data_IF_160858652757
#
_entry.id   IF_160858652757
#
_cell.length_a   1.000
_cell.length_b   1.000
_cell.length_c   1.000
_cell.angle_alpha   90.00
_cell.angle_beta   90.00
_cell.angle_gamma   90.00
#
_symmetry.space_group_name_H-M   'P 1'
#
loop_
_entity.id
_entity.type
_entity.pdbx_description
1 polymer ?
#
# COMPACT_ATOMS: atom_id res chain seq x y z
N UNK A 1 7.20 -7.19 -47.42
CA UNK A 1 7.16 -6.70 -46.53
C UNK A 1 5.77 -7.28 -46.04
N UNK A 2 5.55 -7.99 -45.05
CA UNK A 2 4.18 -8.79 -44.72
C UNK A 2 3.47 -7.63 -43.83
N UNK A 3 2.42 -7.47 -43.85
CA UNK A 3 1.42 -6.17 -43.02
C UNK A 3 0.61 -7.29 -42.28
N UNK A 4 1.07 -7.26 -40.74
CA UNK A 4 0.37 -8.11 -39.66
C UNK A 4 -0.22 -7.95 -39.87
N UNK A 5 -1.52 -8.41 -39.88
CA UNK A 5 -3.08 -8.02 -39.59
C UNK A 5 -2.99 -7.12 -37.99
N UNK A 6 -3.90 -6.26 -38.01
CA UNK A 6 -4.46 -6.07 -37.01
C UNK A 6 -4.29 -6.44 -35.34
N UNK A 7 -3.35 -6.54 -34.65
CA UNK A 7 -3.45 -7.22 -33.54
C UNK A 7 -4.53 -7.41 -32.61
N UNK A 8 -6.18 -8.28 -32.92
CA UNK A 8 -7.05 -7.72 -31.98
C UNK A 8 -7.15 -8.32 -30.65
N UNK A 9 -7.87 -8.12 -29.53
CA UNK A 9 -8.33 -8.53 -28.69
C UNK A 9 -9.63 -8.15 -28.08
N UNK A 10 -10.44 -9.46 -27.89
CA UNK A 10 -11.17 -8.89 -27.27
C UNK A 10 -11.11 -9.12 -25.43
N UNK A 11 -11.92 -8.05 -25.13
CA UNK A 11 -12.38 -8.12 -23.68
C UNK A 11 -13.54 -7.81 -23.09
N UNK A 12 -14.31 -8.95 -22.26
CA UNK A 12 -15.35 -8.84 -21.49
C UNK A 12 -15.04 -8.24 -20.10
N UNK A 13 -15.68 -7.00 -19.66
CA UNK A 13 -15.59 -6.63 -18.59
C UNK A 13 -17.10 -5.89 -18.06
N UNK A 14 -17.07 -5.87 -16.40
CA UNK A 14 -18.20 -5.35 -16.26
C UNK A 14 -18.09 -3.64 -16.21
N UNK A 15 -19.61 -3.08 -16.81
CA UNK A 15 -19.31 -1.65 -16.72
C UNK A 15 -20.99 -1.41 -16.35
N UNK A 16 -20.99 -1.35 -15.12
CA UNK A 16 -22.62 -0.80 -15.07
C UNK A 16 -22.45 0.48 -14.20
N UNK A 17 -23.92 0.99 -14.41
CA UNK A 17 -24.02 2.63 -13.96
C UNK A 17 -23.29 3.59 -12.60
N UNK A 18 -23.37 2.31 -12.01
CA UNK A 18 -22.74 2.31 -10.57
C UNK A 18 -21.92 1.70 -10.29
N UNK A 19 -21.23 0.55 -11.13
CA UNK A 19 -20.00 0.05 -10.65
C UNK A 19 -18.83 -0.06 -12.04
N UNK A 20 -18.20 0.46 -12.30
CA UNK A 20 -16.93 -0.28 -12.97
C UNK A 20 -16.07 -0.72 -12.96
N UNK A 21 -15.86 -2.26 -13.65
CA UNK A 21 -14.45 -2.82 -12.76
C UNK A 21 -13.11 -2.08 -13.01
N UNK A 22 -12.11 -1.74 -11.99
CA UNK A 22 -10.82 -1.22 -11.54
C UNK A 22 -9.76 -2.53 -12.82
N UNK A 23 -10.02 -3.50 -12.30
CA UNK A 23 -9.03 -4.42 -13.58
C UNK A 23 -9.47 -4.46 -14.67
N UNK A 24 -10.68 -4.53 -15.44
CA UNK A 24 -11.51 -4.37 -16.39
C UNK A 24 -10.76 -2.92 -17.42
N UNK A 25 -10.42 -2.09 -16.76
CA UNK A 25 -9.85 -0.69 -16.88
C UNK A 25 -8.25 -1.64 -16.90
N UNK A 26 -7.61 -1.32 -16.20
CA UNK A 26 -6.36 -1.78 -16.50
C UNK A 26 -5.75 -2.88 -17.47
N UNK A 27 -7.13 -3.76 -17.89
CA UNK A 27 -6.93 -4.88 -19.15
C UNK A 27 -6.61 -4.24 -20.28
N UNK A 28 -7.99 -3.14 -20.28
CA UNK A 28 -8.29 -2.44 -21.53
C UNK A 28 -6.75 -1.38 -21.85
N UNK A 29 -6.21 -0.89 -20.91
CA UNK A 29 -4.90 0.22 -21.06
C UNK A 29 -3.95 -0.72 -21.58
N UNK A 30 -3.98 -2.17 -20.58
CA UNK A 30 -2.84 -3.13 -20.81
C UNK A 30 -2.75 -3.40 -22.30
N UNK A 31 -3.41 -3.93 -22.90
CA UNK A 31 -4.03 -3.70 -23.99
C UNK A 31 -3.74 -3.09 -25.32
N UNK A 32 -3.96 -2.09 -25.29
CA UNK A 32 -3.37 -0.84 -25.85
C UNK A 32 -2.15 -0.37 -25.75
N UNK A 33 -1.88 -0.53 -24.93
CA UNK A 33 -0.60 -0.10 -24.79
C UNK A 33 0.75 -0.88 -25.41
N UNK A 34 -0.11 -2.28 -25.48
CA UNK A 34 0.66 -3.64 -25.97
C UNK A 34 0.34 -3.56 -27.69
N UNK A 35 -0.19 -2.46 -28.53
CA UNK A 35 -0.36 -2.32 -29.78
C UNK A 35 -1.88 -2.90 -29.97
N UNK A 36 -2.56 -3.50 -29.25
CA UNK A 36 -4.06 -4.02 -29.97
C UNK A 36 -5.15 -3.70 -29.83
N UNK A 37 -6.06 -3.92 -30.98
CA UNK A 37 -7.26 -3.28 -31.25
C UNK A 37 -8.13 -3.77 -30.26
N UNK A 38 -8.76 -3.14 -29.26
CA UNK A 38 -9.68 -3.96 -28.11
C UNK A 38 -10.82 -3.94 -28.41
N UNK A 39 -11.80 -4.89 -28.72
CA UNK A 39 -12.92 -5.03 -28.94
C UNK A 39 -13.87 -5.15 -27.71
N UNK A 40 -14.43 -4.16 -26.94
CA UNK A 40 -14.50 -3.82 -25.39
C UNK A 40 -16.09 -4.49 -25.01
N UNK A 41 -16.54 -5.49 -24.76
CA UNK A 41 -17.59 -5.82 -24.18
C UNK A 41 -17.99 -5.48 -22.94
N UNK A 42 -19.20 -4.65 -22.94
CA UNK A 42 -19.27 -4.28 -21.51
C UNK A 42 -20.30 -5.58 -20.92
N UNK A 43 -20.80 -5.91 -19.67
CA UNK A 43 -20.93 -6.31 -19.44
C UNK A 43 -22.07 -5.19 -18.11
N UNK A 44 -22.96 -5.03 -18.66
CA UNK A 44 -23.69 -3.91 -17.89
C UNK A 44 -24.81 -4.16 -16.94
N UNK A 45 -25.24 -5.41 -16.53
CA UNK A 45 -25.86 -6.01 -15.39
C UNK A 45 -25.52 -7.56 -15.27
N UNK A 46 -25.61 -7.58 -13.70
CA UNK A 46 -25.37 -8.47 -13.23
C UNK A 46 -25.66 -9.74 -13.50
N UNK A 47 -26.57 -9.96 -14.39
CA UNK A 47 -27.72 -10.84 -15.13
C UNK A 47 -26.37 -11.35 -16.66
N UNK A 48 -26.18 -9.98 -16.89
CA UNK A 48 -25.24 -10.74 -18.19
C UNK A 48 -24.06 -10.50 -17.63
N UNK A 49 -23.02 -10.75 -16.69
CA UNK A 49 -22.49 -10.98 -15.58
C UNK A 49 -22.10 -12.55 -15.02
N UNK A 50 -22.98 -12.84 -14.68
CA UNK A 50 -23.20 -14.09 -13.78
C UNK A 50 -23.81 -15.02 -15.29
N UNK A 51 -24.51 -14.66 -16.02
CA UNK A 51 -24.89 -16.01 -17.48
C UNK A 51 -22.97 -16.45 -18.36
N UNK A 52 -22.63 -14.69 -18.41
CA UNK A 52 -21.33 -15.06 -18.64
C UNK A 52 -19.97 -15.67 -18.60
N UNK A 53 -20.06 -15.63 -17.00
CA UNK A 53 -19.46 -16.62 -16.07
C UNK A 53 -19.69 -17.93 -16.06
N UNK A 54 -20.97 -18.30 -16.27
CA UNK A 54 -21.73 -19.24 -16.73
C UNK A 54 -20.98 -19.85 -17.68
N UNK A 55 -21.31 -19.65 -18.91
CA UNK A 55 -21.49 -19.88 -19.81
C UNK A 55 -19.53 -20.02 -20.63
N UNK A 56 -18.84 -19.18 -19.90
CA UNK A 56 -17.01 -19.43 -20.15
C UNK A 56 -16.80 -20.34 -19.07
N UNK A 57 -17.15 -21.07 -17.97
CA UNK A 57 -16.57 -21.47 -16.97
C UNK A 57 -15.65 -20.36 -16.04
N UNK A 58 -15.86 -19.28 -15.80
CA UNK A 58 -15.37 -18.32 -15.08
C UNK A 58 -15.32 -18.20 -13.81
N UNK A 59 -14.76 -17.47 -12.72
CA UNK A 59 -15.56 -17.19 -11.41
C UNK A 59 -15.17 -15.47 -11.13
N UNK A 60 -14.15 -14.80 -12.41
CA UNK A 60 -13.97 -13.84 -12.42
C UNK A 60 -14.05 -13.23 -13.72
N UNK A 61 -14.31 -11.63 -13.59
CA UNK A 61 -14.33 -10.82 -14.60
C UNK A 61 -13.60 -9.69 -14.77
N UNK A 62 -12.64 -8.77 -15.43
CA UNK A 62 -12.51 -9.16 -16.86
C UNK A 62 -11.84 -10.39 -17.23
N UNK A 63 -12.37 -10.69 -17.92
CA UNK A 63 -11.51 -11.72 -18.93
C UNK A 63 -11.29 -11.37 -20.57
N UNK A 64 -9.92 -11.37 -21.01
CA UNK A 64 -9.29 -11.36 -22.07
C UNK A 64 -9.19 -12.90 -23.30
N UNK A 65 -9.32 -12.85 -24.45
CA UNK A 65 -9.20 -13.23 -25.57
C UNK A 65 -8.18 -12.50 -26.72
N UNK A 66 -7.18 -13.22 -26.79
CA UNK A 66 -6.32 -13.19 -28.07
C UNK A 66 -6.55 -13.59 -29.06
N UNK A 67 -6.72 -13.89 -30.28
CA UNK A 67 -6.81 -14.58 -31.41
C UNK A 67 -7.67 -15.83 -31.43
N UNK A 68 -8.79 -15.89 -30.68
CA UNK A 68 -9.43 -17.12 -30.64
C UNK A 68 -9.50 -17.60 -29.11
N UNK A 69 -8.19 -17.37 -28.39
CA UNK A 69 -7.72 -18.19 -27.37
C UNK A 69 -8.30 -17.61 -26.08
N UNK A 70 -8.03 -17.74 -25.30
CA UNK A 70 -8.54 -17.52 -23.79
C UNK A 70 -7.40 -17.28 -22.84
N UNK A 71 -7.04 -16.01 -22.95
CA UNK A 71 -6.13 -15.45 -21.94
C UNK A 71 -6.07 -15.52 -20.23
N UNK A 72 -7.63 -15.33 -20.33
CA UNK A 72 -8.04 -15.23 -18.91
C UNK A 72 -8.07 -13.90 -18.18
N UNK A 73 -7.55 -14.01 -16.83
CA UNK A 73 -7.90 -12.20 -16.11
C UNK A 73 -6.89 -11.29 -16.18
N UNK A 74 -6.88 -10.02 -15.43
CA UNK A 74 -6.16 -9.18 -15.83
C UNK A 74 -4.28 -9.86 -15.45
N UNK A 75 -4.36 -10.83 -14.34
CA UNK A 75 -2.90 -11.70 -14.01
C UNK A 75 -2.45 -12.52 -15.00
N UNK A 76 -3.23 -13.06 -15.81
CA UNK A 76 -3.16 -13.89 -16.76
C UNK A 76 -2.64 -13.10 -17.76
N UNK A 77 -3.28 -11.96 -18.07
CA UNK A 77 -2.96 -11.17 -19.65
C UNK A 77 -1.43 -10.52 -19.08
N UNK A 78 -0.95 -10.28 -17.36
CA UNK A 78 0.19 -9.85 -17.47
C UNK A 78 1.62 -10.64 -17.30
N UNK A 79 1.02 -11.58 -17.30
CA UNK A 79 2.00 -13.06 -17.04
C UNK A 79 1.87 -13.69 -18.94
N UNK A 80 0.96 -13.42 -19.88
CA UNK A 80 1.05 -13.20 -21.37
C UNK A 80 1.88 -12.42 -21.88
N UNK A 81 1.87 -10.96 -21.26
CA UNK A 81 3.05 -10.52 -22.09
C UNK A 81 4.67 -10.16 -20.95
N UNK A 82 4.68 -11.49 -20.15
CA UNK A 82 5.84 -11.21 -19.78
C UNK A 82 6.27 -10.32 -18.46
N UNK A 83 5.24 -10.03 -18.24
CA UNK A 83 5.33 -8.85 -17.50
C UNK A 83 5.05 -9.32 -15.17
N UNK A 84 5.62 -9.09 -14.65
CA UNK A 84 5.35 -9.67 -13.71
C UNK A 84 4.09 -9.17 -12.48
N UNK A 85 3.61 -10.32 -12.20
CA UNK A 85 2.59 -10.40 -11.37
C UNK A 85 2.90 -10.10 -10.33
N UNK A 86 2.00 -9.32 -9.17
CA UNK A 86 2.56 -9.41 -7.67
C UNK A 86 2.06 -10.68 -7.04
N UNK A 87 3.13 -11.50 -6.35
CA UNK A 87 3.23 -12.21 -5.85
C UNK A 87 2.70 -11.98 -4.30
N UNK A 88 1.44 -12.65 -4.16
CA UNK A 88 1.14 -11.93 -2.58
C UNK A 88 1.15 -12.67 -1.78
N UNK A 89 2.57 -13.60 -1.77
CA UNK A 89 3.21 -13.80 -0.38
C UNK A 89 4.62 -13.60 -0.50
N UNK A 90 5.34 -12.02 -1.39
CA UNK A 90 6.12 -11.42 -1.57
C UNK A 90 6.11 -10.03 -0.66
N UNK A 91 7.23 -10.31 0.40
CA UNK A 91 7.46 -9.39 0.98
C UNK A 91 7.86 -7.85 0.51
N UNK A 92 7.29 -6.61 0.30
CA UNK A 92 7.45 -5.20 0.17
C UNK A 92 8.07 -4.46 1.04
N UNK A 93 9.12 -4.02 0.85
CA UNK A 93 9.38 -3.44 1.50
C UNK A 93 9.34 -1.42 0.76
N UNK A 94 8.59 -1.53 0.09
CA UNK A 94 8.66 -0.10 -1.30
C UNK A 94 7.82 1.12 -0.21
N UNK A 95 6.72 0.46 0.62
CA UNK A 95 5.80 1.35 1.61
C UNK A 95 6.40 1.70 2.57
N UNK A 96 7.69 1.14 3.18
CA UNK A 96 8.50 1.66 4.67
C UNK A 96 9.36 2.03 3.54
N UNK A 97 10.28 1.77 2.35
CA UNK A 97 10.91 2.92 2.06
C UNK A 97 10.43 3.90 1.66
N UNK A 98 9.25 4.38 0.94
CA UNK A 98 8.54 5.56 0.73
C UNK A 98 8.33 6.26 2.10
N UNK A 99 7.94 5.86 2.97
CA UNK A 99 7.85 6.56 3.80
C UNK A 99 9.00 7.45 4.37
N UNK A 100 9.91 6.57 4.36
CA UNK A 100 11.47 7.18 5.14
C UNK A 100 11.57 8.41 4.06
N UNK A 101 11.60 7.96 2.56
CA UNK A 101 11.68 9.03 2.14
C UNK A 101 11.00 10.08 1.73
N UNK A 102 9.95 10.36 2.13
CA UNK A 102 8.89 10.91 2.40
C UNK A 102 9.06 11.79 3.18
N UNK A 103 9.41 11.32 4.47
CA UNK A 103 9.55 12.09 5.54
C UNK A 103 11.09 12.81 5.86
N UNK A 104 11.71 11.97 4.96
CA UNK A 104 13.26 12.84 4.20
C UNK A 104 13.02 14.22 4.18
N UNK A 105 12.47 13.66 2.90
CA UNK A 105 12.38 15.08 2.28
C UNK A 105 11.36 16.14 2.61
N UNK A 106 10.26 16.36 3.23
CA UNK A 106 9.76 16.78 4.25
C UNK A 106 10.66 17.64 5.35
N UNK A 107 11.52 16.94 6.09
CA UNK A 107 12.58 17.61 7.04
C UNK A 107 13.62 18.59 6.33
N UNK A 108 13.98 18.06 5.06
CA UNK A 108 14.85 18.84 4.28
C UNK A 108 14.00 20.03 3.57
N UNK A 109 12.57 19.87 2.92
CA UNK A 109 12.20 21.09 2.99
C UNK A 109 11.72 21.78 4.00
N UNK A 110 11.43 21.45 4.99
CA UNK A 110 11.25 22.65 6.85
C UNK A 110 12.36 22.97 7.05
N UNK A 111 13.51 22.44 6.48
CA UNK A 111 14.70 23.39 7.11
C UNK A 111 15.56 24.22 5.86
N UNK A 112 14.71 24.14 4.63
CA UNK A 112 15.44 24.83 3.45
C UNK A 112 14.33 26.05 4.24
N UNK A 113 13.02 25.89 4.78
CA UNK A 113 11.97 27.09 4.57
C UNK A 113 12.58 28.03 6.13
N UNK A 114 13.18 27.28 6.55
CA UNK A 114 13.28 27.98 8.08
C UNK A 114 14.65 28.86 8.12
N UNK A 115 15.55 27.52 7.39
CA UNK A 115 16.63 28.06 7.96
C UNK A 115 18.01 28.48 6.36
N UNK A 116 17.23 28.04 5.15
CA UNK A 116 17.30 28.76 3.81
C UNK A 116 18.70 27.45 3.82
N UNK A 117 18.60 26.82 4.46
CA UNK A 117 19.67 25.23 4.35
C UNK A 117 18.85 24.52 4.65
N UNK A 118 19.11 23.16 3.70
CA UNK A 118 18.28 21.94 3.71
C UNK A 118 18.95 20.95 4.71
N UNK A 119 20.55 20.72 4.67
CA UNK A 119 20.93 20.27 5.55
C UNK A 119 21.56 20.91 6.88
N UNK A 120 20.95 20.49 7.84
CA UNK A 120 21.35 20.71 9.30
C UNK A 120 20.53 19.92 10.41
N UNK A 121 21.50 20.37 11.34
CA UNK A 121 20.79 19.25 12.63
C UNK A 121 19.80 19.07 12.91
N UNK A 122 19.30 20.21 12.46
CA UNK A 122 18.09 20.34 12.92
C UNK A 122 16.93 19.44 12.14
N UNK A 123 17.34 19.25 10.69
CA UNK A 123 16.67 18.69 9.72
C UNK A 123 16.99 16.73 10.43
N UNK A 124 18.08 16.82 10.60
CA UNK A 124 17.52 15.05 11.25
C UNK A 124 16.97 14.50 12.14
N UNK A 125 16.77 15.77 13.44
CA UNK A 125 15.41 15.94 14.30
C UNK A 125 14.31 15.81 13.56
N UNK A 126 14.18 16.80 12.52
CA UNK A 126 12.76 16.58 12.15
C UNK A 126 12.78 15.03 11.16
N UNK A 127 13.40 15.07 10.63
CA UNK A 127 13.49 13.81 10.33
C UNK A 127 12.96 12.48 10.69
N UNK A 128 13.44 12.24 12.69
CA UNK A 128 13.04 11.79 13.03
C UNK A 128 12.48 11.98 13.45
N UNK A 129 11.41 12.87 13.90
CA UNK A 129 10.26 13.46 14.81
C UNK A 129 8.89 13.23 13.30
N UNK A 130 9.26 13.51 11.97
CA UNK A 130 8.39 13.05 11.47
C UNK A 130 7.94 11.58 11.19
N UNK A 131 9.21 10.90 10.89
CA UNK A 131 9.46 9.01 11.09
C UNK A 131 8.30 8.71 12.00
N UNK A 132 8.19 9.42 13.43
CA UNK A 132 7.82 9.00 14.37
C UNK A 132 6.36 9.04 13.97
N UNK A 133 5.93 10.47 14.17
CA UNK A 133 4.33 11.12 13.43
C UNK A 133 3.85 10.10 12.73
N UNK A 134 4.21 9.87 11.70
CA UNK A 134 3.69 9.09 10.26
C UNK A 134 3.69 7.40 10.58
N UNK A 135 4.85 7.08 11.52
CA UNK A 135 4.36 5.86 11.37
C UNK A 135 3.33 5.07 13.09
N UNK A 136 3.40 6.30 13.60
CA UNK A 136 2.21 6.60 14.27
C UNK A 136 0.83 6.37 14.13
N UNK A 137 0.64 7.46 12.84
CA UNK A 137 -0.30 7.21 11.85
C UNK A 137 -0.67 6.04 11.25
N UNK A 138 -0.03 5.31 11.10
CA UNK A 138 -0.13 3.92 10.53
C UNK A 138 -0.99 3.25 11.39
N UNK A 139 -0.27 3.23 12.88
CA UNK A 139 -0.68 2.36 13.78
C UNK A 139 -2.11 2.74 14.13
N UNK A 140 -2.21 4.64 14.20
CA UNK A 140 -3.35 4.70 14.57
C UNK A 140 -5.05 4.32 13.04
N UNK A 141 -4.28 3.80 11.94
CA UNK A 141 -5.25 3.69 11.02
C UNK A 141 -6.42 2.76 11.34
N UNK A 142 -5.89 1.31 12.31
CA UNK A 142 -6.61 0.66 12.67
C UNK A 142 -6.04 -0.06 13.56
N UNK A 143 -6.16 0.79 15.34
CA UNK A 143 -5.74 0.77 16.36
C UNK A 143 -6.32 -0.86 16.91
N UNK A 144 -7.23 -1.30 16.58
CA UNK A 144 -7.59 -2.78 17.25
C UNK A 144 -6.57 -3.62 16.31
N UNK A 145 -6.48 -3.41 14.70
CA UNK A 145 -5.40 -4.27 14.22
C UNK A 145 -4.05 -4.02 14.80
N UNK A 146 -3.24 -3.36 15.10
CA UNK A 146 -2.51 -2.69 15.64
C UNK A 146 -2.19 -3.78 16.81
N UNK A 147 -3.10 -2.96 17.97
CA UNK A 147 -3.52 -3.83 19.36
C UNK A 147 -3.18 -5.49 19.05
N UNK A 148 -3.85 -6.13 18.47
CA UNK A 148 -4.06 -7.58 18.84
C UNK A 148 -2.53 -8.22 18.32
N UNK A 149 -1.76 -7.11 17.03
CA UNK A 149 -0.76 -7.96 15.98
C UNK A 149 0.50 -7.65 17.72
N UNK A 150 0.21 -5.94 18.23
CA UNK A 150 1.27 -5.82 19.37
C UNK A 150 1.44 -6.43 20.54
N UNK A 151 0.17 -7.12 20.81
CA UNK A 151 -0.26 -8.02 22.31
C UNK A 151 0.61 -9.40 21.54
N UNK A 152 0.79 -10.21 20.59
CA UNK A 152 2.23 -10.95 20.74
C UNK A 152 3.29 -10.72 20.48
N UNK A 153 3.97 -9.68 20.62
CA UNK A 153 5.54 -9.10 20.68
C UNK A 153 5.76 -8.16 21.68
N UNK A 154 5.18 -7.14 22.10
CA UNK A 154 5.44 -6.49 23.32
C UNK A 154 4.94 -6.73 24.64
N UNK A 155 6.12 -7.53 26.00
CA UNK A 155 6.00 -8.21 27.19
C UNK A 155 4.67 -6.99 27.99
N UNK A 156 4.96 -5.59 27.94
CA UNK A 156 4.15 -5.02 28.80
C UNK A 156 2.73 -4.83 28.08
N UNK A 157 2.53 -5.04 26.95
CA UNK A 157 1.11 -5.17 26.30
C UNK A 157 0.58 -6.46 26.78
N UNK A 158 1.20 -7.53 26.81
CA UNK A 158 1.10 -8.75 27.03
C UNK A 158 0.10 -8.50 28.86
N UNK A 159 1.19 -8.10 29.70
CA UNK A 159 0.72 -8.03 30.84
C UNK A 159 -0.14 -6.71 31.29
N UNK A 160 -0.50 -5.75 30.73
CA UNK A 160 -1.58 -4.39 30.91
C UNK A 160 -2.40 -4.13 29.24
N UNK A 161 -3.16 -5.02 28.69
CA UNK A 161 -4.00 -5.15 27.27
C UNK A 161 -4.18 -3.57 27.41
N UNK A 162 -4.83 -2.78 28.20
CA UNK A 162 -5.20 -1.15 27.92
C UNK A 162 -3.58 -0.50 27.52
N UNK A 163 -2.69 -0.92 27.72
CA UNK A 163 -1.23 -0.38 27.11
C UNK A 163 -1.31 -0.39 25.34
N UNK A 164 -1.92 -1.84 24.95
CA UNK A 164 -1.38 -1.90 23.90
C UNK A 164 -2.43 -0.66 22.80
N UNK A 165 -3.89 -0.07 23.67
CA UNK A 165 -4.35 1.04 22.83
C UNK A 165 -3.95 2.17 23.05
N UNK A 166 -2.97 2.44 24.52
CA UNK A 166 -2.55 3.96 24.37
C UNK A 166 -0.84 4.38 23.68
N UNK A 167 -0.77 3.39 23.39
CA UNK A 167 0.69 3.30 22.83
C UNK A 167 0.56 3.93 21.88
N UNK A 168 -0.15 3.55 20.66
CA UNK A 168 0.08 4.35 19.04
C UNK A 168 -0.30 6.08 19.14
N UNK A 169 -1.08 6.37 20.09
CA UNK A 169 -1.68 7.54 20.70
C UNK A 169 -0.17 8.62 21.30
N UNK A 170 0.50 7.77 22.42
CA UNK A 170 1.70 8.08 23.39
C UNK A 170 2.59 8.20 22.10
N UNK A 171 3.04 8.36 21.39
CA UNK A 171 3.83 7.55 19.87
C UNK A 171 3.28 8.64 19.42
N UNK A 172 2.72 8.76 18.66
CA UNK A 172 1.96 10.12 18.25
C UNK A 172 2.08 10.99 18.85
N UNK A 173 1.84 11.53 19.78
CA UNK A 173 1.92 12.52 20.45
C UNK A 173 3.24 12.84 21.00
N UNK A 174 4.25 12.32 20.95
CA UNK A 174 5.55 12.25 21.26
C UNK A 174 6.25 12.50 19.89
N UNK A 175 5.70 12.34 18.49
CA UNK A 175 6.48 12.41 17.36
C UNK A 175 6.20 13.98 17.53
N UNK A 176 4.51 14.57 17.34
CA UNK A 176 4.19 15.94 17.26
C UNK A 176 4.94 16.70 17.72
N UNK A 177 4.97 16.63 19.82
CA UNK A 177 6.40 17.22 20.42
C UNK A 177 7.58 17.58 19.66
N UNK A 178 7.83 15.99 19.35
CA UNK A 178 9.49 16.37 18.71
C UNK A 178 8.98 17.45 17.85
N UNK A 179 8.12 17.35 16.61
CA UNK A 179 8.08 18.40 15.77
C UNK A 179 8.28 19.82 16.12
N UNK A 180 7.06 20.36 17.00
CA UNK A 180 7.47 21.42 17.43
C UNK A 180 8.87 21.73 18.62
N UNK A 181 9.11 20.90 18.75
CA UNK A 181 10.89 20.76 19.53
C UNK A 181 9.92 21.67 20.81
N UNK A 182 9.43 21.05 21.30
CA UNK A 182 8.35 21.42 22.24
C UNK A 182 8.62 19.77 23.59
N UNK A 183 9.25 20.50 24.67
CA UNK A 183 9.11 19.26 26.05
C UNK A 183 9.53 18.33 25.60
N UNK A 184 11.24 18.37 24.83
CA UNK A 184 12.32 17.05 24.59
C UNK A 184 12.49 16.49 25.55
N UNK A 185 12.36 17.27 26.51
CA UNK A 185 12.71 16.22 27.92
C UNK A 185 11.88 15.04 28.50
N UNK A 186 10.19 15.38 28.26
CA UNK A 186 9.58 14.72 28.41
C UNK A 186 9.36 13.31 26.99
N UNK A 187 9.67 13.81 25.88
CA UNK A 187 9.38 13.17 24.58
C UNK A 187 10.79 11.96 24.40
N UNK A 188 12.01 12.57 25.12
CA UNK A 188 13.37 11.41 24.89
C UNK A 188 12.44 9.88 26.20
N UNK A 189 12.13 10.43 27.20
CA UNK A 189 12.47 9.20 27.75
C UNK A 189 11.39 8.31 27.51
N UNK A 190 10.22 8.94 27.30
CA UNK A 190 9.36 8.21 26.73
C UNK A 190 9.40 7.24 25.24
N UNK A 191 9.82 7.75 24.25
CA UNK A 191 10.93 6.73 23.09
C UNK A 191 12.21 6.15 23.15
N UNK A 192 12.77 6.39 24.29
CA UNK A 192 13.81 5.25 24.91
C UNK A 192 13.39 3.97 25.72
N UNK A 193 11.50 4.10 26.64
CA UNK A 193 11.14 3.64 27.28
C UNK A 193 10.44 2.62 26.40
N UNK A 194 9.70 3.12 25.30
CA UNK A 194 9.25 2.70 24.40
C UNK A 194 10.00 2.15 23.33
N UNK A 195 11.12 2.71 22.77
CA UNK A 195 12.12 2.13 21.93
C UNK A 195 12.99 0.72 22.51
N UNK A 196 13.16 0.62 23.72
CA UNK A 196 14.35 -0.14 24.56
C UNK A 196 12.91 -1.17 25.18
N UNK A 197 11.65 -1.07 25.47
CA UNK A 197 10.52 -2.18 25.52
C UNK A 197 10.89 -2.84 24.34
N UNK A 198 10.26 -2.16 22.94
CA UNK A 198 10.59 -2.59 21.97
C UNK A 198 11.56 -3.47 21.38
N UNK A 199 12.89 -3.30 21.59
CA UNK A 199 14.29 -3.97 21.25
C UNK A 199 14.17 -5.14 22.27
N UNK A 200 13.90 -5.27 23.84
CA UNK A 200 14.11 -6.22 24.17
C UNK A 200 13.26 -7.77 23.66
N UNK A 201 11.66 -6.84 23.61
CA UNK A 201 10.62 -7.28 22.88
C UNK A 201 10.69 -8.36 21.76
N UNK A 202 11.77 -8.02 20.92
CA UNK A 202 12.46 -8.17 20.01
C UNK A 202 13.13 -9.44 19.94
N UNK A 203 14.22 -9.29 20.87
CA UNK A 203 15.45 -9.94 21.52
C UNK A 203 14.96 -11.09 21.91
N UNK A 204 13.78 -11.33 22.86
CA UNK A 204 13.10 -12.21 23.59
C UNK A 204 11.85 -12.53 23.72
N UNK A 205 11.06 -13.16 22.17
CA UNK A 205 9.88 -13.30 22.15
C UNK A 205 9.57 -14.82 23.20
N UNK A 206 8.54 -13.91 23.73
CA UNK A 206 7.87 -15.03 24.64
C UNK A 206 6.67 -15.64 23.95
#
# INVERSE_FOLDING_TARGET
MASAAPRTAILYRMVMDTHVCPYGLKAKDLLRRQGYVVEDHALRTREETDAFKAEHGVKTTPQVFIGGERVGGYDDLRRFFGKRVADPKATTYRPVAALFAMTALMALAVSQAVYATPLTLRAVEWFVAFSMAVLALLKLQNVESFATMFLNYDLLAKRWVPYSYVYPFAEGLAGVLMIAGVAVWASVPIALVIGGIGAMSVRFPA
#
